data_IF_112400429778
#
_entry.id   IF_112400429778
#
_cell.length_a   1.000
_cell.length_b   1.000
_cell.length_c   1.000
_cell.angle_alpha   90.00
_cell.angle_beta   90.00
_cell.angle_gamma   90.00
#
_symmetry.space_group_name_H-M   'P 1'
#
loop_
_entity.id
_entity.type
_entity.pdbx_description
1 polymer ?
#
# COMPACT_ATOMS: atom_id res chain seq x y z
N UNK A 1 -2.20 -22.27 -3.59
CA UNK A 1 -2.11 -22.49 -2.52
C UNK A 1 -3.39 -22.27 -1.61
N UNK A 2 -3.75 -21.24 -2.28
CA UNK A 2 -5.09 -20.29 -1.74
C UNK A 2 -6.18 -20.89 -2.00
N UNK A 3 -6.84 -21.72 -3.40
CA UNK A 3 -7.40 -22.18 -3.67
C UNK A 3 -7.91 -23.71 -2.71
N UNK A 4 -6.65 -24.02 -2.58
CA UNK A 4 -6.48 -25.40 -1.35
C UNK A 4 -7.17 -24.89 -0.27
N UNK A 5 -7.09 -24.00 0.38
CA UNK A 5 -7.21 -23.31 1.90
C UNK A 5 -8.82 -22.75 1.67
N UNK A 6 -9.19 -22.31 0.41
CA UNK A 6 -10.99 -21.85 0.42
C UNK A 6 -11.68 -22.81 -0.02
N UNK A 7 -11.19 -23.89 -0.64
CA UNK A 7 -11.91 -24.99 -0.42
C UNK A 7 -12.12 -26.09 0.63
N UNK A 8 -11.13 -26.21 1.33
CA UNK A 8 -10.92 -26.81 2.87
C UNK A 8 -11.75 -25.70 3.22
N UNK A 9 -11.92 -25.03 3.71
CA UNK A 9 -12.65 -23.74 4.54
C UNK A 9 -14.05 -24.17 4.37
N UNK A 10 -14.69 -24.22 3.01
CA UNK A 10 -16.11 -24.41 2.97
C UNK A 10 -16.55 -25.95 3.37
N UNK A 11 -15.26 -26.92 3.05
CA UNK A 11 -16.10 -27.98 3.21
C UNK A 11 -16.04 -28.49 4.82
N UNK A 12 -15.16 -27.41 5.48
CA UNK A 12 -15.40 -27.50 7.02
C UNK A 12 -16.50 -26.85 7.59
N UNK A 13 -16.50 -25.58 7.45
CA UNK A 13 -17.63 -24.88 8.02
C UNK A 13 -17.78 -23.71 6.53
N UNK A 14 -19.14 -23.88 6.71
CA UNK A 14 -19.15 -22.37 5.20
C UNK A 14 -19.73 -21.22 5.86
N UNK A 15 -20.31 -20.98 7.41
CA UNK A 15 -20.18 -19.83 8.19
C UNK A 15 -18.82 -19.12 8.12
N UNK A 16 -17.97 -19.99 8.60
CA UNK A 16 -16.80 -19.59 9.04
C UNK A 16 -16.19 -18.79 7.68
N UNK A 17 -16.38 -19.84 6.90
CA UNK A 17 -15.84 -19.18 5.21
C UNK A 17 -16.15 -17.77 4.57
N UNK A 18 -17.75 -17.56 4.63
CA UNK A 18 -18.13 -16.53 4.59
C UNK A 18 -17.67 -14.96 5.95
N UNK A 19 -17.80 -15.41 6.49
CA UNK A 19 -16.82 -14.60 7.85
C UNK A 19 -15.49 -14.25 6.93
N UNK A 20 -14.56 -14.99 6.98
CA UNK A 20 -13.24 -14.85 6.67
C UNK A 20 -13.26 -13.77 5.05
N UNK A 21 -14.12 -14.56 4.01
CA UNK A 21 -14.11 -13.83 2.79
C UNK A 21 -15.23 -12.63 3.24
N UNK A 22 -15.91 -11.96 3.55
CA UNK A 22 -16.43 -10.74 4.60
C UNK A 22 -14.96 -9.75 5.18
N UNK A 23 -14.04 -10.12 6.17
CA UNK A 23 -13.24 -9.65 6.36
C UNK A 23 -12.26 -9.48 5.55
N UNK A 24 -12.02 -10.27 4.18
CA UNK A 24 -10.70 -9.84 3.47
C UNK A 24 -11.24 -8.62 2.49
N UNK A 25 -12.68 -9.27 1.66
CA UNK A 25 -13.03 -8.01 0.87
C UNK A 25 -13.55 -6.86 1.80
N UNK A 26 -13.53 -6.59 2.80
CA UNK A 26 -13.71 -5.31 3.69
C UNK A 26 -12.15 -4.55 3.76
N UNK A 27 -10.71 -5.47 3.67
CA UNK A 27 -9.57 -5.42 3.61
C UNK A 27 -9.48 -4.86 2.08
N UNK A 28 -9.67 -5.72 1.51
CA UNK A 28 -9.26 -4.79 -0.42
C UNK A 28 -10.27 -3.95 -0.77
N UNK A 29 -11.45 -3.45 0.03
CA UNK A 29 -12.12 -2.25 -0.33
C UNK A 29 -11.17 -1.24 0.41
N UNK A 30 -10.43 -1.33 1.46
CA UNK A 30 -10.17 -0.14 2.01
C UNK A 30 -8.86 -0.04 0.88
N UNK A 31 -8.06 -1.21 0.80
CA UNK A 31 -6.19 -1.11 0.32
C UNK A 31 -7.04 -0.18 -1.14
N UNK A 32 -8.11 -0.76 -1.73
CA UNK A 32 -7.92 0.22 -3.03
C UNK A 32 -8.70 1.63 -2.85
N UNK A 33 -8.94 2.38 -1.95
CA UNK A 33 -9.37 2.85 -1.61
C UNK A 33 -8.15 4.41 -1.31
N UNK A 34 -7.31 3.38 -0.44
CA UNK A 34 -5.64 3.86 -0.28
C UNK A 34 -5.09 3.90 -1.13
N UNK A 35 -4.84 3.12 -2.16
CA UNK A 35 -4.23 3.01 -3.70
C UNK A 35 -4.53 4.24 -4.65
N UNK A 36 -6.15 3.93 -4.62
CA UNK A 36 -6.81 5.82 -5.58
C UNK A 36 -6.08 6.82 -4.95
N UNK A 37 -6.02 6.81 -3.98
CA UNK A 37 -5.65 8.20 -3.34
C UNK A 37 -4.25 8.70 -3.31
N UNK A 38 -3.99 7.84 -2.95
CA UNK A 38 -2.29 7.71 -3.26
C UNK A 38 -1.46 7.97 -4.90
N UNK A 39 -2.04 7.35 -5.45
CA UNK A 39 -2.04 7.60 -6.72
C UNK A 39 -1.20 8.75 -7.37
N UNK A 40 -2.69 10.16 -6.86
CA UNK A 40 -1.96 11.40 -7.70
C UNK A 40 -0.73 11.27 -6.73
N UNK A 41 -0.55 11.39 -5.86
CA UNK A 41 0.87 11.98 -5.45
C UNK A 41 2.05 11.33 -5.51
N UNK A 42 1.78 10.13 -6.21
CA UNK A 42 2.91 9.03 -6.89
C UNK A 42 3.38 10.02 -8.57
N UNK A 43 1.83 10.47 -9.48
CA UNK A 43 1.84 10.94 -10.25
C UNK A 43 2.76 12.73 -10.08
N UNK A 44 2.24 12.88 -9.30
CA UNK A 44 2.49 14.29 -9.15
C UNK A 44 4.14 14.55 -9.17
N UNK A 45 4.83 13.03 -7.96
CA UNK A 45 6.00 12.94 -8.13
C UNK A 45 6.89 13.03 -9.45
N UNK A 46 6.28 12.16 -10.45
CA UNK A 46 6.73 11.63 -11.29
C UNK A 46 7.09 12.86 -12.50
N UNK A 47 6.12 13.27 -12.45
CA UNK A 47 6.05 14.97 -13.18
C UNK A 47 6.78 15.80 -12.55
N UNK A 48 7.03 16.23 -11.41
CA UNK A 48 8.15 17.00 -10.93
C UNK A 48 9.47 16.42 -11.24
N UNK A 49 9.70 15.30 -10.94
CA UNK A 49 11.14 14.38 -11.53
C UNK A 49 11.19 14.83 -12.91
N UNK A 50 10.15 14.68 -13.67
CA UNK A 50 10.72 14.90 -15.48
C UNK A 50 11.02 16.29 -16.30
N UNK A 51 10.17 16.97 -15.10
CA UNK A 51 10.31 18.63 -15.42
C UNK A 51 11.58 18.83 -14.85
N UNK A 52 12.10 18.78 -13.76
CA UNK A 52 13.35 18.63 -13.08
C UNK A 52 14.77 18.15 -13.97
N UNK A 53 14.40 17.04 -14.34
CA UNK A 53 15.25 16.29 -15.58
C UNK A 53 15.32 16.93 -16.63
N UNK A 54 14.12 17.41 -17.39
CA UNK A 54 14.09 17.92 -19.07
C UNK A 54 14.90 19.20 -18.65
N UNK A 55 14.93 20.35 -17.59
CA UNK A 55 15.56 21.24 -17.06
C UNK A 55 17.37 21.33 -16.99
N UNK A 56 17.52 20.46 -16.85
CA UNK A 56 18.77 20.51 -16.18
C UNK A 56 19.56 19.57 -17.56
N UNK A 57 18.80 19.05 -18.61
CA UNK A 57 19.17 18.35 -20.02
C UNK A 57 19.31 19.55 -20.74
N UNK A 58 17.83 20.44 -20.46
CA UNK A 58 18.20 21.65 -21.64
C UNK A 58 19.25 22.70 -21.48
N UNK A 59 19.74 22.80 -19.95
CA UNK A 59 20.76 23.84 -19.38
C UNK A 59 22.04 23.11 -19.52
N UNK A 60 22.30 21.94 -19.40
CA UNK A 60 23.75 21.31 -19.59
C UNK A 60 23.88 21.35 -21.31
N UNK A 61 22.84 21.12 -22.58
CA UNK A 61 23.04 20.88 -23.79
C UNK A 61 23.36 22.39 -24.06
N UNK A 62 22.94 23.15 -23.40
CA UNK A 62 22.57 24.86 -23.82
C UNK A 62 24.23 25.04 -23.21
N UNK A 63 24.84 24.77 -22.42
CA UNK A 63 25.46 25.02 -21.35
C UNK A 63 27.29 26.45 -21.92
N UNK A 64 27.22 26.19 -22.90
CA UNK A 64 28.06 27.60 -23.74
C UNK A 64 27.21 28.70 -24.38
N UNK A 65 25.72 28.69 -23.99
CA UNK A 65 25.05 29.96 -24.04
C UNK A 65 24.38 30.60 -22.62
N UNK A 66 24.56 29.77 -21.57
CA UNK A 66 24.44 29.75 -20.17
C UNK A 66 25.64 30.44 -19.70
N UNK A 67 26.53 30.14 -19.94
CA UNK A 67 28.34 31.17 -19.74
C UNK A 67 28.32 32.14 -20.32
N UNK A 68 28.09 32.56 -21.83
CA UNK A 68 27.75 33.74 -22.01
C UNK A 68 27.35 34.71 -21.91
N UNK A 69 26.32 34.53 -21.14
CA UNK A 69 25.18 35.16 -20.63
C UNK A 69 25.12 35.45 -19.42
N UNK A 70 25.96 35.25 -18.60
CA UNK A 70 26.00 35.10 -17.19
C UNK A 70 24.67 35.03 -15.90
N UNK A 71 23.70 34.24 -16.90
CA UNK A 71 22.80 33.87 -16.41
C UNK A 71 22.68 32.35 -15.20
N UNK A 72 23.70 32.56 -14.53
CA UNK A 72 24.41 31.16 -13.94
C UNK A 72 23.31 31.53 -12.55
N UNK A 73 22.84 32.52 -12.03
CA UNK A 73 22.27 32.84 -10.95
C UNK A 73 20.73 32.50 -10.96
N UNK A 74 20.06 32.81 -12.18
CA UNK A 74 18.81 32.90 -12.21
C UNK A 74 18.60 31.73 -12.50
N UNK A 75 19.35 30.63 -13.31
CA UNK A 75 19.69 29.35 -13.17
C UNK A 75 19.35 28.46 -12.28
N UNK A 76 20.17 28.82 -11.12
CA UNK A 76 20.61 28.17 -10.37
C UNK A 76 19.20 28.75 -9.08
N UNK A 77 18.43 30.00 -9.21
CA UNK A 77 17.67 29.83 -8.10
C UNK A 77 15.93 28.96 -8.61
N UNK A 78 15.74 29.52 -10.65
CA UNK A 78 15.07 28.35 -11.48
C UNK A 78 14.98 26.84 -10.96
N UNK A 79 16.26 26.35 -10.71
CA UNK A 79 16.80 24.85 -9.79
C UNK A 79 16.65 24.58 -8.82
N UNK A 80 16.40 25.64 -7.78
CA UNK A 80 16.19 25.38 -6.63
C UNK A 80 14.51 25.09 -6.04
N UNK A 81 13.80 26.19 -6.87
CA UNK A 81 12.74 25.92 -6.90
C UNK A 81 11.96 24.52 -7.32
N UNK A 82 12.55 24.01 -8.84
CA UNK A 82 11.79 22.90 -9.14
C UNK A 82 12.64 21.53 -8.14
N UNK A 83 13.67 21.86 -7.15
CA UNK A 83 14.23 20.80 -6.27
C UNK A 83 13.15 20.86 -5.11
N UNK A 84 12.86 22.25 -5.00
CA UNK A 84 12.08 21.99 -3.93
C UNK A 84 10.27 21.47 -3.97
N UNK A 85 9.91 21.87 -5.32
CA UNK A 85 9.00 20.76 -5.44
C UNK A 85 9.02 19.52 -5.67
N UNK A 86 10.09 19.11 -6.39
CA UNK A 86 10.65 17.79 -6.25
C UNK A 86 10.38 16.73 -4.72
N UNK A 87 11.33 17.79 -3.66
CA UNK A 87 11.21 17.78 -2.42
C UNK A 87 10.03 16.88 -1.85
N UNK A 88 9.14 18.25 -1.98
CA UNK A 88 7.55 18.47 -1.23
C UNK A 88 6.46 17.01 -1.85
N UNK A 89 7.37 16.63 -3.35
CA UNK A 89 6.35 15.71 -3.43
C UNK A 89 6.78 14.25 -3.41
N UNK A 90 8.33 14.27 -3.83
CA UNK A 90 8.85 13.26 -2.72
C UNK A 90 8.84 13.30 -1.55
N UNK A 91 8.53 13.52 -0.56
CA UNK A 91 8.02 13.73 0.83
C UNK A 91 6.99 12.93 1.08
N UNK A 92 5.88 13.77 0.48
CA UNK A 92 3.97 13.45 0.85
C UNK A 92 4.24 11.85 0.13
N UNK A 93 4.79 11.85 -1.24
CA UNK A 93 5.10 10.40 -1.52
C UNK A 93 5.64 9.19 -0.86
N UNK A 94 6.84 9.53 -0.15
CA UNK A 94 7.74 8.50 0.74
C UNK A 94 6.92 8.35 1.86
N UNK A 95 5.99 9.64 2.48
CA UNK A 95 5.02 9.32 4.19
C UNK A 95 3.75 8.08 3.61
N UNK A 96 3.12 8.17 2.65
CA UNK A 96 2.44 7.82 1.98
C UNK A 96 2.19 6.47 2.24
N UNK A 97 4.07 6.08 1.34
CA UNK A 97 4.29 4.52 1.23
C UNK A 97 4.90 4.24 2.30
N UNK A 98 5.37 4.64 3.39
CA UNK A 98 6.09 4.35 4.62
C UNK A 98 4.56 3.46 5.00
N UNK A 99 3.54 4.41 5.42
CA UNK A 99 2.17 4.46 5.99
C UNK A 99 1.77 2.79 5.76
N UNK A 100 2.12 2.81 4.48
CA UNK A 100 1.32 1.61 3.40
C UNK A 100 1.17 0.09 4.25
N UNK A 101 2.68 -0.16 4.89
CA UNK A 101 2.91 -1.19 4.97
C UNK A 101 2.50 -1.49 6.42
N UNK A 102 2.69 -0.76 7.77
CA UNK A 102 1.79 -0.98 8.74
C UNK A 102 0.14 -0.93 9.30
N UNK A 103 -0.57 -0.08 7.56
CA UNK A 103 -1.98 -0.44 7.53
C UNK A 103 -1.93 -1.38 7.15
N UNK A 104 -1.56 -2.00 6.69
CA UNK A 104 -1.63 -3.92 6.26
C UNK A 104 -1.59 -4.41 7.75
N UNK A 105 -0.32 -3.99 7.85
CA UNK A 105 -0.55 -5.18 8.73
C UNK A 105 -1.48 -4.99 10.37
N UNK A 106 -1.95 -3.53 10.38
CA UNK A 106 -2.97 -3.35 11.18
C UNK A 106 -4.81 -3.97 10.81
N UNK A 107 -4.54 -3.79 9.19
CA UNK A 107 -6.05 -4.61 8.64
C UNK A 107 -5.82 -5.79 9.08
N UNK A 108 -4.46 -6.79 8.56
CA UNK A 108 -4.68 -8.03 8.86
C UNK A 108 -4.62 -8.37 10.22
N UNK A 109 -3.96 -7.76 10.84
CA UNK A 109 -4.35 -7.99 12.27
C UNK A 109 -5.80 -8.26 13.25
N UNK A 110 -6.59 -7.20 12.57
CA UNK A 110 -7.86 -7.11 12.90
C UNK A 110 -9.09 -7.90 12.25
N UNK A 111 -8.46 -8.40 11.01
CA UNK A 111 -8.87 -9.66 10.23
C UNK A 111 -8.77 -10.68 11.12
N UNK A 112 -7.92 -10.98 11.14
CA UNK A 112 -7.38 -11.96 12.19
C UNK A 112 -8.25 -12.27 13.47
N UNK A 113 -7.95 -10.89 14.52
CA UNK A 113 -8.91 -10.77 15.54
C UNK A 113 -10.68 -10.97 15.43
N UNK A 114 -11.18 -10.94 14.32
CA UNK A 114 -12.23 -11.04 13.94
C UNK A 114 -13.10 -12.60 13.40
N UNK A 115 -12.07 -13.14 12.78
CA UNK A 115 -12.38 -14.58 12.75
C UNK A 115 -11.60 -15.32 14.04
N UNK A 116 -11.06 -15.07 15.04
CA UNK A 116 -10.77 -15.47 16.63
C UNK A 116 -12.30 -15.55 17.08
N UNK A 117 -12.78 -14.34 16.93
CA UNK A 117 -13.71 -13.84 17.89
C UNK A 117 -15.12 -14.66 17.40
N UNK A 118 -15.55 -14.60 16.18
CA UNK A 118 -16.23 -15.35 15.41
C UNK A 118 -16.10 -16.75 15.73
N UNK A 119 -14.92 -17.48 15.62
CA UNK A 119 -14.99 -18.75 15.50
C UNK A 119 -15.32 -19.56 17.42
N UNK A 120 -14.58 -18.25 18.48
CA UNK A 120 -14.71 -18.56 19.94
C UNK A 120 -16.39 -18.64 20.00
N UNK A 121 -17.04 -17.62 19.17
CA UNK A 121 -18.83 -17.22 19.52
C UNK A 121 -19.44 -18.73 18.79
N UNK A 122 -18.80 -19.32 17.96
CA UNK A 122 -19.57 -20.54 17.11
C UNK A 122 -19.49 -21.29 17.61
N UNK A 123 -17.95 -21.73 18.28
CA UNK A 123 -17.96 -22.80 19.48
C UNK A 123 -18.60 -22.96 20.66
N UNK A 124 -18.49 -21.33 21.20
CA UNK A 124 -19.57 -21.44 22.59
C UNK A 124 -20.93 -22.03 22.54
N UNK A 125 -21.70 -21.84 20.64
CA UNK A 125 -22.40 -22.06 20.98
C UNK A 125 -22.65 -23.37 20.33
N UNK A 126 -21.70 -24.17 20.64
CA UNK A 126 -21.54 -25.77 20.62
C UNK A 126 -21.69 -26.27 18.81
N UNK A 127 -21.88 -25.06 17.89
CA UNK A 127 -21.77 -25.41 16.20
C UNK A 127 -20.77 -26.16 15.75
N UNK A 128 -19.04 -25.63 16.48
CA UNK A 128 -18.19 -26.28 16.06
C UNK A 128 -16.98 -26.65 17.05
N UNK A 129 -15.96 -28.12 16.43
CA UNK A 129 -15.20 -28.55 17.28
C UNK A 129 -13.79 -27.71 17.28
N UNK A 130 -13.21 -27.35 18.56
CA UNK A 130 -12.09 -26.36 18.77
C UNK A 130 -10.77 -26.91 17.90
N UNK A 131 -10.48 -27.68 17.26
CA UNK A 131 -9.28 -28.27 15.75
C UNK A 131 -10.08 -27.11 14.74
N UNK A 132 -11.08 -26.94 14.61
CA UNK A 132 -11.38 -25.82 13.21
C UNK A 132 -10.89 -24.20 13.40
N UNK A 133 -10.65 -23.98 14.77
CA UNK A 133 -10.23 -22.36 15.22
C UNK A 133 -8.65 -22.89 14.58
N UNK A 134 -8.48 -23.55 15.27
CA UNK A 134 -6.63 -23.92 14.70
C UNK A 134 -6.24 -23.96 13.75
N UNK A 135 -7.10 -24.67 12.73
CA UNK A 135 -6.99 -24.44 11.34
C UNK A 135 -6.85 -23.20 10.51
N UNK A 136 -8.01 -22.55 10.99
CA UNK A 136 -8.42 -21.65 10.08
C UNK A 136 -7.23 -20.34 10.20
N UNK A 137 -7.17 -19.90 11.68
CA UNK A 137 -6.45 -19.05 12.20
C UNK A 137 -5.17 -19.14 11.43
N UNK A 138 -4.52 -20.18 11.49
CA UNK A 138 -2.55 -20.88 11.02
C UNK A 138 -3.14 -20.88 9.05
N UNK A 139 -3.84 -20.74 8.66
CA UNK A 139 -4.68 -20.55 7.20
C UNK A 139 -4.53 -18.89 7.11
N UNK A 140 -5.01 -17.94 7.76
CA UNK A 140 -4.85 -16.63 7.59
C UNK A 140 -3.70 -16.01 8.33
N UNK A 141 -2.41 -16.65 9.11
CA UNK A 141 -1.94 -16.39 9.12
C UNK A 141 -0.53 -16.65 8.37
N UNK A 142 -1.13 -17.19 7.15
CA UNK A 142 0.06 -18.10 5.88
C UNK A 142 0.09 -17.24 5.03
N UNK A 143 -1.03 -16.26 4.75
CA UNK A 143 -0.40 -14.84 4.06
C UNK A 143 0.54 -14.57 4.03
N UNK A 144 1.51 -14.48 2.30
CA UNK A 144 2.87 -14.46 2.10
C UNK A 144 3.31 -13.27 3.19
N UNK A 145 4.12 -13.13 4.16
CA UNK A 145 4.78 -12.39 4.52
C UNK A 145 6.46 -12.22 4.06
N UNK A 146 6.02 -11.61 2.51
CA UNK A 146 7.13 -11.11 1.92
C UNK A 146 7.23 -9.11 1.21
#
# INVERSE_FOLDING_TARGET
QLTGCVIMMFVTEWRMALAAIAATMIGFVFMFIIMKRSQKYFVDRQESLGTLNGYIEEMYSGHDVVRISRANDRIKETFRGMNRAVYEANRKSQFLSGIMQPLMNVIGNLGYVAVCVLGAALVMNGSIKFGVITASSSMCACSPRR
#
